data_IF_656385709640
#
_entry.id   IF_656385709640
#
_cell.length_a   1.000
_cell.length_b   1.000
_cell.length_c   1.000
_cell.angle_alpha   90.00
_cell.angle_beta   90.00
_cell.angle_gamma   90.00
#
_symmetry.space_group_name_H-M   'P 1'
#
loop_
_entity.id
_entity.type
_entity.pdbx_description
1 polymer ?
#
# COMPACT_ATOMS: atom_id res chain seq x y z
N UNK A 1 -8.82 7.94 -14.77
CA UNK A 1 -9.50 7.42 -13.71
C UNK A 1 -8.91 6.49 -13.35
N UNK A 2 -8.87 5.79 -12.54
CA UNK A 2 -8.00 4.79 -12.54
C UNK A 2 -8.93 3.93 -10.65
N UNK A 3 -9.74 3.36 -11.21
CA UNK A 3 -10.60 2.52 -10.28
C UNK A 3 -10.29 0.86 -10.49
N UNK A 4 -9.81 0.45 -9.27
CA UNK A 4 -9.37 -1.02 -8.85
C UNK A 4 -10.75 -1.30 -8.61
N UNK A 5 -11.29 -2.57 -9.41
CA UNK A 5 -12.30 -3.54 -9.04
C UNK A 5 -11.70 -4.74 -8.43
N UNK A 6 -12.60 -5.33 -7.98
CA UNK A 6 -12.12 -6.87 -7.07
C UNK A 6 -13.52 -7.66 -7.95
N UNK A 7 -13.89 -8.25 -8.43
CA UNK A 7 -15.21 -9.20 -8.68
C UNK A 7 -14.83 -10.60 -8.45
N UNK A 8 -15.97 -10.73 -7.46
CA UNK A 8 -15.75 -12.46 -6.51
C UNK A 8 -14.16 -13.27 -6.91
N UNK A 9 -13.36 -12.30 -6.28
CA UNK A 9 -11.86 -12.93 -6.69
C UNK A 9 -11.87 -13.99 -5.32
N UNK A 10 -10.90 -15.09 -6.06
CA UNK A 10 -10.72 -16.04 -5.29
C UNK A 10 -8.87 -16.89 -5.44
N UNK A 11 -8.38 -16.96 -4.20
CA UNK A 11 -6.91 -16.95 -4.10
C UNK A 11 -6.85 -18.57 -3.38
N UNK A 12 -6.18 -19.31 -4.04
CA UNK A 12 -5.72 -20.40 -3.35
C UNK A 12 -4.16 -21.59 -3.86
N UNK A 13 -3.71 -21.81 -2.79
CA UNK A 13 -2.41 -21.87 -2.82
C UNK A 13 -2.65 -23.70 -2.81
N UNK A 14 -1.60 -23.91 -3.42
CA UNK A 14 -1.31 -25.55 -3.45
C UNK A 14 -2.71 -26.29 -4.79
N UNK A 15 -2.65 -27.77 -4.58
CA UNK A 15 -3.47 -28.26 -5.51
C UNK A 15 -4.96 -28.16 -5.08
N UNK A 16 -5.84 -28.80 -5.70
CA UNK A 16 -7.55 -28.40 -5.93
C UNK A 16 -7.91 -29.63 -4.99
N UNK A 17 -7.29 -30.34 -4.23
CA UNK A 17 -8.06 -31.31 -2.89
C UNK A 17 -7.22 -30.74 -2.05
N UNK A 18 -5.95 -30.40 -1.91
CA UNK A 18 -5.31 -30.21 -0.26
C UNK A 18 -4.89 -28.67 -0.14
N UNK A 19 -5.56 -27.92 -1.46
CA UNK A 19 -4.75 -26.36 -1.30
C UNK A 19 -5.27 -25.44 -0.18
N UNK A 20 -4.97 -24.37 0.25
CA UNK A 20 -5.32 -23.74 1.25
C UNK A 20 -6.39 -22.38 0.80
N UNK A 21 -7.13 -21.88 0.50
CA UNK A 21 -8.16 -21.17 0.43
C UNK A 21 -7.72 -19.79 1.35
N UNK A 22 -6.82 -18.79 1.15
CA UNK A 22 -6.25 -17.40 1.14
C UNK A 22 -7.41 -16.40 1.23
N UNK A 23 -8.06 -16.32 0.16
CA UNK A 23 -9.04 -15.50 -0.43
C UNK A 23 -10.23 -16.44 -0.90
N UNK A 24 -11.07 -15.44 -0.58
CA UNK A 24 -12.75 -16.20 -0.97
C UNK A 24 -13.74 -15.56 -1.26
N UNK A 25 -14.07 -15.14 -2.67
CA UNK A 25 -15.36 -14.54 -3.12
C UNK A 25 -15.41 -13.20 -2.77
N UNK A 26 -14.49 -12.35 -2.79
CA UNK A 26 -14.40 -10.81 -2.96
C UNK A 26 -14.56 -10.06 -3.64
N UNK A 27 -15.63 -9.04 -3.57
CA UNK A 27 -15.98 -8.01 -3.88
C UNK A 27 -16.09 -6.66 -3.66
N UNK A 28 -14.69 -6.08 -4.28
CA UNK A 28 -14.13 -4.61 -3.24
C UNK A 28 -13.72 -3.58 -4.86
N UNK A 29 -14.42 -2.41 -4.61
CA UNK A 29 -13.80 -1.34 -5.59
C UNK A 29 -12.84 -0.72 -4.59
N UNK A 30 -11.93 -0.40 -4.97
CA UNK A 30 -11.07 1.49 -4.86
C UNK A 30 -11.44 2.34 -6.03
N UNK A 31 -12.17 2.84 -5.29
CA UNK A 31 -12.58 4.12 -6.15
C UNK A 31 -11.49 4.98 -6.66
N UNK A 32 -11.67 5.70 -7.85
CA UNK A 32 -10.57 6.55 -8.59
C UNK A 32 -10.00 7.58 -7.52
N UNK A 33 -8.53 7.75 -7.10
CA UNK A 33 -8.02 9.06 -6.69
C UNK A 33 -8.72 8.92 -4.70
N UNK A 34 -9.09 7.66 -4.23
CA UNK A 34 -9.61 7.56 -2.80
C UNK A 34 -8.50 6.14 -2.40
N UNK A 35 -8.34 6.28 -1.12
CA UNK A 35 -7.70 5.68 -0.53
C UNK A 35 -8.23 4.38 0.31
N UNK A 36 -8.54 3.54 -0.09
CA UNK A 36 -9.26 2.28 0.57
C UNK A 36 -7.99 1.31 1.68
N UNK A 37 -8.66 1.63 2.93
CA UNK A 37 -7.51 0.50 3.95
C UNK A 37 -8.04 -0.82 3.97
N UNK A 38 -7.56 -1.48 4.20
CA UNK A 38 -8.02 -3.02 4.73
C UNK A 38 -7.26 -3.46 5.77
N UNK A 39 -8.05 -4.03 6.49
CA UNK A 39 -7.82 -4.23 8.01
C UNK A 39 -8.29 -5.91 8.26
N UNK A 40 -7.90 -6.32 9.28
CA UNK A 40 -8.18 -7.42 10.01
C UNK A 40 -6.82 -8.31 10.41
N UNK A 41 -6.94 -9.20 11.01
CA UNK A 41 -6.25 -10.09 11.88
C UNK A 41 -4.99 -10.30 11.38
N UNK A 42 -3.95 -10.39 11.32
CA UNK A 42 -2.64 -11.48 10.42
C UNK A 42 -3.20 -12.78 9.96
N UNK A 43 -2.68 -13.20 8.79
CA UNK A 43 -3.48 -14.27 8.22
C UNK A 43 -4.93 -14.34 7.70
N UNK A 44 -4.99 -12.76 7.79
CA UNK A 44 -6.82 -12.77 6.73
C UNK A 44 -7.19 -12.90 5.82
N UNK A 45 -5.87 -12.49 5.04
CA UNK A 45 -5.75 -12.91 3.77
C UNK A 45 -5.38 -11.38 2.27
N UNK A 46 -5.17 -10.63 3.43
CA UNK A 46 -5.03 -8.84 3.13
C UNK A 46 -3.41 -8.74 1.95
N UNK A 47 -2.56 -9.09 2.55
CA UNK A 47 -1.54 -9.20 1.81
C UNK A 47 -1.47 -10.30 0.15
N UNK A 48 -2.32 -10.91 0.35
CA UNK A 48 -2.51 -12.12 -0.75
C UNK A 48 -3.59 -11.47 -1.66
N UNK A 49 -4.60 -11.04 -1.26
CA UNK A 49 -5.30 -10.13 -2.31
C UNK A 49 -4.57 -9.05 -3.00
N UNK A 50 -3.96 -8.25 -2.18
CA UNK A 50 -2.93 -7.19 -2.39
C UNK A 50 -1.95 -7.85 -3.96
N UNK A 51 -1.21 -8.95 -3.43
CA UNK A 51 -0.29 -9.55 -4.72
C UNK A 51 -1.28 -9.94 -5.49
N UNK A 52 -2.48 -10.28 -5.70
CA UNK A 52 -2.78 -11.03 -6.53
C UNK A 52 -3.48 -9.42 -7.54
N UNK A 53 -3.43 -8.44 -6.66
CA UNK A 53 -3.69 -7.15 -7.81
C UNK A 53 -2.33 -6.98 -8.60
N UNK A 54 -1.27 -7.14 -8.13
CA UNK A 54 -0.10 -7.14 -9.00
C UNK A 54 0.25 -8.19 -9.49
N UNK A 55 -0.55 -9.54 -9.74
CA UNK A 55 -0.53 -10.77 -10.84
C UNK A 55 0.81 -11.55 -9.27
N UNK A 56 0.87 -11.15 -8.53
CA UNK A 56 2.36 -12.24 -7.98
C UNK A 56 0.78 -13.04 -6.55
N UNK A 57 0.01 -13.36 -6.74
CA UNK A 57 -0.59 -14.41 -6.81
C UNK A 57 -1.86 -14.94 -7.47
N UNK A 58 -2.00 -16.61 -7.58
CA UNK A 58 -2.63 -17.03 -8.50
C UNK A 58 -3.99 -16.80 -8.02
N UNK A 59 -5.68 -15.72 -8.41
CA UNK A 59 -6.44 -15.84 -8.81
C UNK A 59 -6.71 -17.49 -9.57
N UNK A 60 -7.70 -18.14 -8.65
CA UNK A 60 -8.47 -19.19 -9.42
C UNK A 60 -9.78 -18.71 -9.93
N UNK A 61 -10.38 -18.00 -9.44
CA UNK A 61 -11.85 -17.49 -9.92
C UNK A 61 -11.74 -16.26 -9.72
N UNK A 62 -13.10 -15.62 -10.29
CA UNK A 62 -13.48 -14.06 -10.26
C UNK A 62 -12.41 -13.22 -11.76
N UNK A 63 -12.17 -12.15 -11.21
CA UNK A 63 -11.77 -10.78 -11.99
C UNK A 63 -11.51 -9.88 -11.25
N UNK A 64 -9.91 -9.26 -11.89
CA UNK A 64 -9.33 -7.95 -10.98
C UNK A 64 -9.25 -7.22 -12.49
N UNK A 65 -10.08 -5.61 -12.18
CA UNK A 65 -9.98 -5.17 -13.55
C UNK A 65 -9.80 -3.44 -12.54
N UNK A 66 -9.01 -2.70 -13.85
CA UNK A 66 -8.57 -1.20 -13.89
C UNK A 66 -9.17 -0.58 -14.88
N UNK A 67 -10.60 0.35 -14.88
CA UNK A 67 -10.87 0.85 -15.60
C UNK A 67 -12.15 0.34 -16.34
N UNK A 68 -12.13 -1.15 -15.93
CA UNK A 68 -12.86 -2.22 -16.66
C UNK A 68 -11.57 -3.09 -17.72
N UNK A 69 -10.30 -3.02 -17.64
CA UNK A 69 -9.45 -3.51 -18.01
C UNK A 69 -8.88 -4.59 -17.03
N UNK A 70 -8.89 -6.19 -18.01
CA UNK A 70 -8.76 -7.09 -16.85
C UNK A 70 -6.81 -7.05 -16.70
N UNK A 71 -6.47 -7.33 -15.51
CA UNK A 71 -4.94 -7.01 -15.30
C UNK A 71 -4.75 -8.11 -15.03
N UNK A 72 -4.95 -9.92 -14.96
CA UNK A 72 -4.91 -10.70 -15.12
C UNK A 72 -4.44 -11.30 -16.57
N UNK A 73 -5.10 -10.73 -17.47
CA UNK A 73 -4.52 -11.20 -18.99
C UNK A 73 -3.66 -10.48 -19.58
N UNK A 74 -3.57 -8.93 -19.02
CA UNK A 74 -2.75 -8.02 -19.72
C UNK A 74 -1.07 -8.62 -18.88
N UNK A 75 -0.31 -9.16 -20.21
CA UNK A 75 0.98 -9.65 -19.81
C UNK A 75 1.92 -8.77 -20.53
N UNK A 76 1.53 -7.48 -21.30
CA UNK A 76 2.67 -7.01 -21.53
C UNK A 76 2.59 -5.87 -21.39
N UNK A 77 3.77 -4.98 -21.18
CA UNK A 77 4.08 -3.86 -20.57
C UNK A 77 4.31 -2.72 -19.45
N UNK A 78 4.09 -2.39 -18.68
CA UNK A 78 4.69 -1.88 -17.51
C UNK A 78 3.27 -1.81 -16.77
N UNK A 79 3.07 -2.43 -15.68
CA UNK A 79 2.26 -2.96 -15.13
C UNK A 79 1.13 -1.47 -13.92
N UNK A 80 0.20 -1.13 -14.34
CA UNK A 80 -0.23 -0.01 -14.02
C UNK A 80 -0.77 -0.27 -12.48
N UNK A 81 -0.22 -0.79 -11.99
CA UNK A 81 -0.40 -1.30 -10.30
C UNK A 81 0.82 -1.63 -9.96
N UNK A 82 1.15 -0.91 -8.80
CA UNK A 82 2.41 -1.01 -8.28
C UNK A 82 2.57 -1.49 -6.75
N UNK A 83 3.55 -2.36 -6.07
CA UNK A 83 3.10 -2.29 -4.67
C UNK A 83 4.83 -2.39 -4.07
N UNK A 84 3.96 -1.36 -3.05
CA UNK A 84 5.29 -1.42 -1.61
C UNK A 84 5.12 -2.63 -0.72
N UNK A 85 6.34 -3.03 -0.50
CA UNK A 85 6.42 -4.41 0.39
C UNK A 85 6.72 -4.04 1.22
N UNK A 86 5.81 -4.69 2.99
CA UNK A 86 5.72 -4.63 4.45
C UNK A 86 7.60 -4.59 4.97
N UNK A 87 8.65 -5.28 3.70
CA UNK A 87 9.77 -5.59 4.51
C UNK A 87 10.73 -4.53 3.69
N UNK A 88 11.16 -3.66 4.15
CA UNK A 88 12.29 -2.86 2.98
C UNK A 88 13.32 -2.75 2.68
N UNK A 89 14.23 -4.57 3.56
CA UNK A 89 15.54 -4.70 3.56
C UNK A 89 15.38 -5.59 2.34
N UNK A 90 14.17 -6.41 2.39
CA UNK A 90 14.02 -7.56 0.99
C UNK A 90 13.69 -6.94 -0.07
N UNK A 91 13.19 -5.78 -0.29
CA UNK A 91 12.88 -4.82 -1.56
C UNK A 91 13.65 -4.52 -2.27
N UNK A 92 15.03 -4.24 -2.06
CA UNK A 92 16.22 -3.68 -2.28
C UNK A 92 17.48 -4.59 -2.51
N UNK A 93 17.88 -4.38 -4.16
CA UNK A 93 19.52 -5.23 -3.98
C UNK A 93 20.72 -4.59 -3.68
N UNK A 94 20.92 -4.99 -2.78
CA UNK A 94 22.27 -4.21 -1.65
C UNK A 94 23.36 -4.37 -2.56
N UNK A 95 23.02 -4.66 -3.77
CA UNK A 95 24.56 -4.29 -4.99
C UNK A 95 24.17 -3.07 -5.68
N UNK A 96 23.12 -2.87 -6.16
CA UNK A 96 22.54 -1.38 -6.34
C UNK A 96 22.83 -0.30 -5.42
N UNK A 97 23.27 0.77 -6.28
CA UNK A 97 22.39 1.90 -5.35
C UNK A 97 21.22 2.22 -5.30
N UNK A 98 21.17 3.53 -4.64
CA UNK A 98 19.49 3.96 -4.89
C UNK A 98 18.87 4.25 -5.94
N UNK A 99 20.00 5.36 -6.42
CA UNK A 99 19.49 5.95 -8.13
C UNK A 99 19.41 4.66 -8.70
N UNK A 100 20.16 3.84 -9.00
CA UNK A 100 20.08 2.59 -10.10
C UNK A 100 18.78 1.92 -9.57
N UNK A 101 18.31 2.07 -8.06
CA UNK A 101 17.14 1.07 -8.26
C UNK A 101 16.18 1.70 -8.57
N UNK A 102 15.97 3.06 -8.54
CA UNK A 102 14.62 3.70 -8.81
C UNK A 102 14.65 3.77 -10.21
N UNK A 103 15.86 4.06 -10.92
CA UNK A 103 16.23 4.35 -12.93
C UNK A 103 15.94 2.72 -12.90
N UNK A 104 15.63 1.60 -12.85
CA UNK A 104 15.04 0.52 -13.00
C UNK A 104 13.62 0.54 -13.35
N UNK A 105 13.18 1.12 -12.58
CA UNK A 105 11.65 1.42 -12.58
C UNK A 105 11.11 2.12 -13.55
N UNK A 106 11.74 3.47 -14.05
CA UNK A 106 11.49 4.05 -14.79
C UNK A 106 10.94 3.63 -16.58
N UNK A 107 10.20 4.23 -17.18
CA UNK A 107 9.52 3.43 -18.37
C UNK A 107 10.51 3.63 -19.41
N UNK A 108 11.19 2.60 -19.84
CA UNK A 108 11.99 2.82 -20.75
C UNK A 108 11.61 3.22 -22.36
N UNK A 109 10.24 3.40 -22.55
CA UNK A 109 10.09 3.39 -23.58
C UNK A 109 9.69 5.17 -23.42
N UNK A 110 9.71 5.88 -22.74
CA UNK A 110 9.62 7.53 -22.45
C UNK A 110 11.25 7.89 -22.85
N UNK A 111 10.84 8.70 -24.64
CA UNK A 111 12.27 9.34 -24.36
C UNK A 111 12.35 10.61 -23.43
N UNK A 112 12.04 11.19 -23.17
CA UNK A 112 12.31 12.01 -22.06
C UNK A 112 13.01 11.57 -21.00
N UNK A 113 12.68 10.11 -20.56
CA UNK A 113 13.65 9.54 -19.33
C UNK A 113 14.71 9.38 -19.63
N UNK A 114 14.70 8.45 -21.09
CA UNK A 114 16.64 8.58 -21.60
C UNK A 114 17.29 9.71 -21.16
N UNK A 115 16.80 10.90 -21.27
CA UNK A 115 17.48 12.17 -21.64
C UNK A 115 17.63 12.39 -20.28
N UNK A 116 16.84 12.28 -18.89
CA UNK A 116 16.70 12.90 -18.14
C UNK A 116 16.51 11.95 -16.76
N UNK A 117 17.15 10.82 -17.40
CA UNK A 117 16.84 9.47 -15.88
C UNK A 117 17.31 10.24 -14.69
N UNK A 118 18.64 10.65 -14.65
CA UNK A 118 19.29 11.22 -13.38
C UNK A 118 18.23 12.35 -12.99
N UNK A 119 18.12 13.40 -13.80
CA UNK A 119 17.20 14.42 -13.01
C UNK A 119 15.78 13.71 -12.76
N UNK A 120 15.29 12.74 -13.02
CA UNK A 120 13.70 11.92 -12.95
C UNK A 120 14.12 11.32 -11.53
N UNK A 121 15.66 10.58 -11.67
CA UNK A 121 15.74 10.05 -10.22
C UNK A 121 15.67 10.56 -8.92
N UNK A 122 16.77 11.81 -9.04
CA UNK A 122 16.68 12.92 -8.34
C UNK A 122 15.41 13.62 -7.78
N UNK A 123 14.52 13.80 -8.58
CA UNK A 123 13.00 14.53 -8.62
C UNK A 123 12.49 13.77 -7.68
N UNK A 124 12.20 12.06 -7.72
CA UNK A 124 11.80 11.25 -7.03
C UNK A 124 12.04 10.97 -5.41
N UNK A 125 13.50 11.25 -5.75
CA UNK A 125 14.61 10.86 -4.25
C UNK A 125 13.92 12.02 -3.72
N UNK A 126 13.79 13.17 -4.36
CA UNK A 126 13.16 14.67 -3.25
C UNK A 126 11.76 14.60 -3.23
N UNK A 127 10.98 13.83 -3.70
CA UNK A 127 9.67 13.96 -3.71
C UNK A 127 9.29 12.84 -2.52
N UNK A 128 10.10 12.07 -2.23
CA UNK A 128 9.65 11.37 -0.52
C UNK A 128 10.75 11.81 0.18
N UNK A 129 10.98 12.86 -0.26
CA UNK A 129 12.44 13.80 1.22
C UNK A 129 13.46 13.17 1.99
N UNK A 130 13.80 12.15 0.52
CA UNK A 130 15.55 11.72 0.82
C UNK A 130 16.56 12.53 0.75
N UNK A 131 16.65 13.58 -0.21
CA UNK A 131 17.19 14.19 -1.23
C UNK A 131 18.31 13.77 -2.18
N UNK A 132 18.16 14.23 -3.74
CA UNK A 132 18.58 13.81 -5.09
C UNK A 132 20.37 13.22 -4.51
N UNK A 133 20.89 13.40 -3.61
CA UNK A 133 22.26 12.90 -3.45
C UNK A 133 22.82 12.02 -2.65
N UNK A 134 21.43 11.82 -2.30
CA UNK A 134 21.28 10.06 -1.92
C UNK A 134 21.66 8.91 -3.34
N UNK A 135 20.88 9.78 -4.47
CA UNK A 135 21.30 9.04 -5.25
C UNK A 135 22.53 7.67 -5.20
N UNK A 136 23.80 8.20 -5.03
CA UNK A 136 24.77 7.52 -4.91
C UNK A 136 24.93 5.97 -3.98
N UNK A 137 24.12 6.59 -2.71
CA UNK A 137 24.06 5.38 -1.45
C UNK A 137 23.67 4.10 -1.71
N UNK A 138 24.30 2.74 -0.99
CA UNK A 138 23.96 1.81 -1.25
C UNK A 138 22.61 1.55 0.20
N UNK A 139 21.85 0.34 -0.19
CA UNK A 139 20.62 0.05 0.57
C UNK A 139 21.18 0.02 2.17
N UNK A 140 22.47 -0.42 2.42
CA UNK A 140 23.03 -0.85 3.11
C UNK A 140 23.69 0.46 4.55
N UNK A 141 23.47 1.71 3.56
CA UNK A 141 23.77 3.30 4.45
C UNK A 141 22.74 3.55 4.71
N UNK A 142 21.69 3.04 4.77
CA UNK A 142 20.08 3.51 5.17
C UNK A 142 19.58 3.15 6.22
N UNK A 143 18.95 3.98 6.94
CA UNK A 143 17.97 3.74 7.91
C UNK A 143 17.09 2.45 7.24
N UNK A 144 15.26 2.12 8.12
CA UNK A 144 14.82 1.10 7.55
C UNK A 144 13.55 2.38 7.30
N UNK A 145 13.25 3.46 7.74
CA UNK A 145 12.59 4.60 7.08
C UNK A 145 13.18 5.05 6.05
N UNK A 146 14.26 5.28 5.68
CA UNK A 146 15.08 5.65 4.70
C UNK A 146 15.01 4.28 3.36
N UNK A 147 15.18 3.58 3.30
CA UNK A 147 14.84 2.30 2.78
C UNK A 147 13.32 2.22 2.23
N UNK A 148 12.60 2.52 3.39
CA UNK A 148 11.02 2.80 2.70
C UNK A 148 10.64 3.42 2.04
N UNK A 149 11.23 5.15 2.15
CA UNK A 149 11.04 6.06 1.39
C UNK A 149 11.53 5.68 -0.33
N UNK A 150 13.07 4.96 -0.20
CA UNK A 150 13.70 4.24 -1.99
C UNK A 150 11.98 3.82 -2.53
N UNK A 151 11.78 2.38 -1.72
CA UNK A 151 10.88 1.51 -2.20
C UNK A 151 9.53 2.44 -2.42
N UNK A 152 9.14 3.43 -2.00
CA UNK A 152 7.81 4.32 -2.68
C UNK A 152 8.74 5.33 -4.02
N UNK A 153 10.00 5.76 -3.79
CA UNK A 153 9.79 6.49 -4.69
C UNK A 153 10.60 5.47 -6.02
N UNK A 154 11.05 4.40 -5.80
CA UNK A 154 10.54 3.37 -6.80
C UNK A 154 9.35 2.57 -7.45
N UNK A 155 8.60 2.82 -6.50
CA UNK A 155 7.01 1.95 -6.70
C UNK A 155 6.80 3.69 -7.97
N UNK A 156 6.60 4.57 -7.26
CA UNK A 156 6.34 5.87 -8.01
C UNK A 156 7.12 6.33 -9.54
N UNK A 157 8.25 5.80 -9.41
CA UNK A 157 9.15 5.66 -10.82
C UNK A 157 8.72 5.17 -12.01
N UNK A 158 7.82 3.79 -11.68
CA UNK A 158 7.09 3.42 -12.79
C UNK A 158 5.52 3.85 -13.50
N UNK A 159 5.18 5.16 -12.20
CA UNK A 159 4.29 6.01 -12.63
C UNK A 159 2.69 4.65 -12.46
N UNK A 160 2.30 4.45 -11.48
CA UNK A 160 1.53 3.44 -11.41
C UNK A 160 -0.29 4.64 -11.60
N UNK A 161 -0.74 4.02 -11.83
CA UNK A 161 -2.45 4.50 -11.73
C UNK A 161 -3.48 4.14 -10.61
N UNK A 162 -2.42 2.69 -9.21
CA UNK A 162 -2.55 2.70 -8.83
C UNK A 162 -1.55 2.32 -7.32
N UNK A 163 -1.43 2.40 -6.12
CA UNK A 163 -0.44 1.99 -5.50
C UNK A 163 -0.97 1.39 -4.35
N UNK A 164 -0.32 0.16 -4.20
CA UNK A 164 -0.56 -1.20 -3.38
C UNK A 164 0.71 -0.79 -2.32
N UNK A 165 -0.01 -0.15 -1.16
CA UNK A 165 0.85 -0.30 0.51
C UNK A 165 0.40 -1.59 1.28
N UNK A 166 1.19 -2.47 1.39
CA UNK A 166 1.06 -3.98 2.30
C UNK A 166 2.03 -3.32 3.44
N UNK A 167 1.39 -3.27 4.70
CA UNK A 167 1.69 -2.88 5.56
C UNK A 167 3.23 -2.20 5.58
N UNK A 168 3.35 -1.18 5.19
CA UNK A 168 4.39 -0.31 4.83
C UNK A 168 5.32 0.25 6.09
N UNK A 169 4.54 0.50 7.14
CA UNK A 169 5.19 0.94 8.37
C UNK A 169 5.42 -0.26 9.72
N UNK A 170 4.92 -1.19 9.57
CA UNK A 170 5.22 -2.58 10.57
C UNK A 170 6.72 -3.07 10.99
N UNK A 171 7.29 -2.29 10.17
CA UNK A 171 9.12 -3.18 10.05
C UNK A 171 9.85 -1.81 10.89
N UNK A 172 9.26 -0.72 11.43
CA UNK A 172 9.72 0.20 11.35
C UNK A 172 9.33 0.68 12.72
N UNK A 173 10.08 1.87 13.57
CA UNK A 173 10.12 1.89 14.61
C UNK A 173 9.17 3.18 14.72
N UNK A 174 8.18 3.63 16.04
CA UNK A 174 7.26 3.99 16.06
C UNK A 174 7.91 5.35 15.68
N UNK A 175 8.51 6.08 16.14
CA UNK A 175 9.10 7.36 15.74
C UNK A 175 8.82 8.01 13.83
N UNK A 176 9.52 6.86 13.40
CA UNK A 176 10.02 6.92 11.93
C UNK A 176 8.27 6.82 11.05
N UNK A 177 7.48 5.58 12.08
CA UNK A 177 6.23 5.74 11.48
C UNK A 177 5.49 6.54 10.75
N UNK A 178 5.25 7.30 11.74
CA UNK A 178 4.91 8.49 11.11
C UNK A 178 4.94 8.97 10.24
N UNK A 179 6.64 9.94 10.59
CA UNK A 179 6.80 10.40 9.43
C UNK A 179 6.71 9.56 8.03
N UNK A 180 6.58 8.09 7.92
CA UNK A 180 6.43 7.94 6.65
C UNK A 180 5.00 7.60 5.88
N UNK A 181 4.15 7.52 7.35
CA UNK A 181 2.66 7.96 6.75
C UNK A 181 2.32 9.04 6.68
N UNK A 182 2.82 10.06 6.89
CA UNK A 182 2.58 11.54 6.35
C UNK A 182 3.11 12.19 5.22
N UNK A 183 4.35 11.13 4.87
CA UNK A 183 4.79 11.11 3.20
C UNK A 183 3.45 10.22 2.33
N UNK A 184 3.18 9.47 2.33
CA UNK A 184 2.05 8.50 1.62
C UNK A 184 1.14 9.24 1.71
N UNK A 185 0.10 10.03 2.71
CA UNK A 185 -0.76 10.89 2.93
C UNK A 185 -0.60 11.90 2.10
N UNK A 186 0.80 12.70 1.78
CA UNK A 186 1.17 13.88 0.89
C UNK A 186 0.96 13.55 -0.37
N UNK A 187 2.09 12.39 -0.76
CA UNK A 187 1.97 12.05 -2.24
C UNK A 187 0.32 11.49 -2.84
N UNK A 188 0.05 11.12 -2.18
CA UNK A 188 -1.33 10.23 -3.00
C UNK A 188 -2.26 12.18 -2.52
N UNK A 189 -2.44 13.02 -1.76
CA UNK A 189 -3.18 14.37 -2.38
C UNK A 189 -2.42 14.83 -3.98
N UNK A 190 -0.44 15.34 -3.65
CA UNK A 190 -0.23 15.25 -4.26
C UNK A 190 -0.83 15.11 -5.65
N UNK A 191 -0.59 13.47 -5.64
CA UNK A 191 -0.57 12.86 -7.07
C UNK A 191 -1.64 12.74 -7.51
N UNK A 192 -2.97 12.59 -7.11
CA UNK A 192 -4.14 11.99 -6.52
C UNK A 192 -4.57 10.80 -6.78
N UNK A 193 -3.02 9.64 -6.40
CA UNK A 193 -2.90 8.15 -6.99
C UNK A 193 -4.16 7.46 -6.28
N UNK A 194 -4.88 6.48 -6.87
CA UNK A 194 -5.75 5.69 -6.25
C UNK A 194 -5.29 4.53 -5.15
N UNK A 195 -4.75 4.49 -3.99
CA UNK A 195 -4.47 3.65 -2.87
C UNK A 195 -5.35 2.61 -2.50
N UNK A 196 -4.68 1.38 -2.31
CA UNK A 196 -5.32 0.26 -1.29
C UNK A 196 -4.18 0.21 -0.30
N UNK A 197 -4.34 0.70 0.73
CA UNK A 197 -3.75 0.73 1.91
C UNK A 197 -4.07 -0.33 2.72
N UNK A 198 -2.63 -1.35 3.07
CA UNK A 198 -2.68 -2.52 3.97
C UNK A 198 -2.25 -1.94 5.26
N UNK A 199 -3.19 -2.12 6.51
CA UNK A 199 -2.53 -2.10 8.05
C UNK A 199 -2.89 -2.84 8.92
N UNK A 200 -2.05 -3.24 10.06
CA UNK A 200 -3.26 -3.56 11.50
C UNK A 200 -3.31 -2.67 12.25
N UNK A 201 -2.95 -1.11 11.90
CA UNK A 201 -2.50 -0.05 12.68
C UNK A 201 -3.85 0.34 12.56
N UNK A 202 -5.25 -0.10 12.96
CA UNK A 202 -6.47 1.13 13.07
C UNK A 202 -6.64 2.47 13.08
N UNK A 203 -5.43 2.82 14.15
CA UNK A 203 -5.03 4.58 14.11
C UNK A 203 -4.36 5.09 12.38
N UNK A 204 -3.53 4.39 12.22
CA UNK A 204 -2.81 4.86 10.90
C UNK A 204 -4.51 4.55 9.84
N UNK A 205 -4.85 3.11 9.72
CA UNK A 205 -5.85 3.42 8.86
C UNK A 205 -6.79 4.61 8.61
N UNK A 206 -7.09 4.69 9.88
CA UNK A 206 -8.32 6.01 10.23
C UNK A 206 -7.83 7.55 9.45
N UNK A 207 -6.16 7.55 10.01
CA UNK A 207 -5.75 8.82 9.20
C UNK A 207 -5.63 8.62 7.83
N UNK A 208 -5.48 7.57 6.93
CA UNK A 208 -4.87 7.76 5.59
C UNK A 208 -6.03 7.82 4.81
N UNK A 209 -7.39 6.45 5.54
CA UNK A 209 -8.32 6.25 4.35
C UNK A 209 -9.31 6.93 4.49
N UNK A 210 -10.19 6.51 3.30
CA UNK A 210 -11.48 7.38 2.91
C UNK A 210 -12.32 6.24 2.66
N UNK A 211 -12.11 5.45 2.84
CA UNK A 211 -12.96 4.13 2.45
C UNK A 211 -12.01 2.87 3.78
N UNK A 212 -13.19 1.89 4.72
CA UNK A 212 -12.75 0.88 5.28
C UNK A 212 -13.14 -0.33 4.84
N UNK A 213 -12.10 -1.98 4.61
CA UNK A 213 -13.16 -3.25 4.20
C UNK A 213 -11.99 -3.62 5.38
N UNK A 214 -12.84 -4.39 6.21
CA UNK A 214 -12.35 -5.44 6.69
C UNK A 214 -12.41 -6.62 6.70
N UNK A 215 -11.35 -7.68 6.55
CA UNK A 215 -11.01 -8.86 6.01
C UNK A 215 -10.51 -9.61 7.22
N UNK A 216 -11.93 -11.24 7.25
CA UNK A 216 -11.31 -12.11 8.46
C UNK A 216 -11.25 -13.34 7.50
N UNK A 217 -10.48 -14.03 7.55
CA UNK A 217 -10.10 -15.67 7.62
C UNK A 217 -10.54 -15.98 5.78
N UNK A 218 -9.85 -14.88 4.73
CA UNK A 218 -10.42 -14.76 3.32
C UNK A 218 -11.29 -13.80 3.22
N UNK A 219 -12.49 -13.41 3.66
CA UNK A 219 -13.77 -13.34 3.61
C UNK A 219 -13.79 -11.74 3.97
N UNK A 220 -14.43 -11.00 3.22
CA UNK A 220 -14.73 -9.64 2.95
C UNK A 220 -16.37 -9.29 4.56
N UNK A 221 -15.77 -8.63 5.44
CA UNK A 221 -17.11 -8.78 6.57
C UNK A 221 -17.84 -7.26 6.52
N UNK A 222 -17.05 -6.19 6.20
CA UNK A 222 -17.77 -4.88 6.25
C UNK A 222 -16.99 -3.96 5.25
N UNK A 223 -17.59 -3.16 4.72
CA UNK A 223 -17.22 -2.38 3.75
C UNK A 223 -17.81 -0.75 3.78
N UNK A 224 -16.81 0.18 4.00
CA UNK A 224 -17.73 1.47 4.08
C UNK A 224 -17.03 2.66 4.41
N UNK A 225 -17.28 4.04 4.55
CA UNK A 225 -16.28 5.33 4.79
C UNK A 225 -16.09 4.92 6.11
N UNK A 226 -14.72 5.42 6.02
CA UNK A 226 -13.15 5.32 7.43
C UNK A 226 -14.42 5.45 8.28
N UNK A 227 -14.98 7.05 8.69
CA UNK A 227 -16.02 7.08 9.78
C UNK A 227 -16.67 6.32 10.01
N UNK A 228 -17.44 6.18 8.87
CA UNK A 228 -18.71 4.67 9.56
C UNK A 228 -18.51 3.69 10.09
N UNK A 229 -17.35 2.76 9.26
CA UNK A 229 -16.97 1.70 9.63
C UNK A 229 -16.02 2.08 11.18
N UNK A 230 -14.91 2.81 11.28
CA UNK A 230 -14.18 2.99 12.70
C UNK A 230 -14.82 3.50 14.09
N UNK A 231 -16.04 4.25 13.77
CA UNK A 231 -16.83 4.73 14.84
C UNK A 231 -18.31 4.19 15.05
N UNK A 232 -18.97 3.58 14.06
CA UNK A 232 -20.22 2.76 14.62
C UNK A 232 -20.08 1.61 13.16
N UNK A 233 -19.54 0.58 13.75
CA UNK A 233 -19.22 -0.66 13.02
C UNK A 233 -20.43 -1.58 12.81
N UNK A 234 -21.17 -2.08 11.93
CA UNK A 234 -22.06 -2.76 11.70
C UNK A 234 -21.80 -4.20 12.33
N UNK A 235 -20.66 -4.76 12.06
CA UNK A 235 -20.26 -5.93 11.76
C UNK A 235 -19.42 -6.23 13.46
N UNK A 236 -19.98 -7.52 14.07
CA UNK A 236 -19.38 -8.16 15.37
C UNK A 236 -18.13 -8.20 15.31
N UNK A 237 -17.38 -8.42 14.36
CA UNK A 237 -16.12 -8.54 14.70
C UNK A 237 -15.57 -7.35 14.40
N UNK A 238 -15.78 -6.36 13.44
CA UNK A 238 -15.57 -5.72 13.43
C UNK A 238 -15.28 -4.64 14.46
N UNK A 239 -16.28 -4.54 15.47
CA UNK A 239 -16.69 -4.10 17.19
C UNK A 239 -15.16 -4.74 17.61
N UNK A 240 -15.12 -6.09 18.18
CA UNK A 240 -14.16 -6.55 18.55
C UNK A 240 -12.89 -6.50 18.00
N UNK A 241 -12.48 -6.08 16.94
CA UNK A 241 -11.38 -5.37 15.88
C UNK A 241 -11.26 -4.17 16.75
N UNK A 242 -11.69 -3.67 16.84
CA UNK A 242 -11.95 -1.97 17.03
C UNK A 242 -11.88 -1.89 18.99
N UNK A 243 -12.40 -2.92 19.73
CA UNK A 243 -12.29 -2.79 20.86
C UNK A 243 -10.56 -3.74 21.21
N UNK A 244 -10.16 -4.30 20.32
CA UNK A 244 -8.42 -5.00 20.90
C UNK A 244 -7.59 -3.87 20.81
N UNK A 245 -7.62 -2.51 20.19
CA UNK A 245 -6.70 -1.73 20.09
C UNK A 245 -7.01 -1.09 21.02
N UNK A 246 -5.28 -0.83 21.51
CA UNK A 246 -5.67 0.23 22.69
C UNK A 246 -5.94 1.85 22.48
N UNK A 247 -6.65 2.29 23.21
CA UNK A 247 -7.18 3.66 23.37
C UNK A 247 -6.04 4.06 24.11
N UNK A 248 -5.04 4.98 23.55
CA UNK A 248 -4.16 5.73 24.15
C UNK A 248 -5.09 7.20 23.98
N UNK A 249 -5.80 7.17 25.49
CA UNK A 249 -5.92 8.25 26.21
C UNK A 249 -5.17 9.44 25.78
N UNK A 250 -6.15 10.40 24.71
CA UNK A 250 -5.63 11.98 24.40
C UNK A 250 -5.19 12.33 25.53
N UNK A 251 -4.12 12.64 26.69
CA UNK A 251 -3.65 13.26 27.17
C UNK A 251 -3.78 15.00 26.63
N UNK A 252 -5.36 15.07 26.93
CA UNK A 252 -5.90 16.22 26.70
C UNK A 252 -4.87 17.06 27.97
N UNK A 253 -4.45 18.37 27.53
CA UNK A 253 -2.95 19.32 28.79
C UNK A 253 -4.26 20.06 29.00
N UNK A 254 -4.54 19.41 30.07
CA UNK A 254 -5.38 20.62 31.21
C UNK A 254 -4.80 21.93 31.00
N UNK A 255 -5.08 23.12 30.85
CA UNK A 255 -4.80 24.57 30.69
C UNK A 255 -5.00 24.89 31.85
N UNK A 256 -4.34 24.60 32.69
CA UNK A 256 -3.70 25.37 33.74
C UNK A 256 -4.22 26.80 33.85
N UNK A 257 -4.93 27.56 34.38
CA UNK A 257 -5.38 28.67 34.57
C UNK A 257 -4.56 28.95 35.80
N UNK A 258 -3.50 29.96 35.27
CA UNK A 258 -2.80 31.01 36.29
C UNK A 258 -3.44 32.05 36.46
N UNK A 259 -3.44 32.14 38.19
CA UNK A 259 -4.49 34.00 38.73
C UNK A 259 -4.10 34.74 38.14
#
# INVERSE_FOLDING_TARGET
MAELRFDRVNVRYGGRRTGHVAVRDIDLVVPDGAVVGLVGESGSGKSTLARAAVGLAPVTAGSITLDGRDLLRSRRGPRPVQMVFQNPYSSLDPRMTVGESVAEALPRHDRRVRSSGTAEVARLLDLVGLGGDRAGALPGELSGGQRQRVALARALAARPEVLVADEITSALDVSVQGAVVNLVRELQQELGTTMLFISHNLAVVRYVSDYVAVMRRGELLEVGSADVVLSTPEHPYTRELLESVPVLDAVVPSAEAHP
#
